data_IF_717586992752
#
_entry.id   IF_717586992752
#
_cell.length_a   1.000
_cell.length_b   1.000
_cell.length_c   1.000
_cell.angle_alpha   90.00
_cell.angle_beta   90.00
_cell.angle_gamma   90.00
#
_symmetry.space_group_name_H-M   'P 1'
#
loop_
_entity.id
_entity.type
_entity.pdbx_description
1 polymer ?
#
# COMPACT_ATOMS: atom_id res chain seq x y z
N UNK A 1 -3.26 -11.75 13.49
CA UNK A 1 -2.01 -11.71 13.55
C UNK A 1 -2.61 -10.44 14.09
N UNK A 2 -1.45 -9.53 15.08
CA UNK A 2 -1.78 -7.95 15.41
C UNK A 2 -0.63 -7.34 14.74
N UNK A 3 -1.76 -6.01 14.74
CA UNK A 3 -0.49 -5.38 13.65
C UNK A 3 -0.50 -3.85 14.24
N UNK A 4 0.86 -3.63 13.66
CA UNK A 4 1.38 -2.32 14.08
C UNK A 4 1.23 -1.31 13.43
N UNK A 5 0.68 -0.14 14.10
CA UNK A 5 0.67 1.04 12.85
C UNK A 5 1.53 2.30 12.74
N UNK A 6 2.31 2.80 12.12
CA UNK A 6 3.25 4.04 12.18
C UNK A 6 2.45 5.08 11.66
N UNK A 7 1.61 5.75 11.99
CA UNK A 7 0.79 6.48 11.37
C UNK A 7 1.56 8.28 11.27
N UNK A 8 1.72 8.75 10.11
CA UNK A 8 2.44 9.90 10.17
C UNK A 8 1.64 11.02 11.37
N UNK A 9 2.09 11.97 12.40
CA UNK A 9 1.61 12.62 12.97
C UNK A 9 0.65 14.00 12.27
N UNK A 10 0.35 14.62 12.54
CA UNK A 10 -0.66 15.73 12.31
C UNK A 10 0.48 16.66 12.57
N UNK A 11 0.59 17.81 11.39
CA UNK A 11 1.40 18.85 10.99
C UNK A 11 2.66 18.79 11.30
N UNK A 12 3.59 17.63 11.03
CA UNK A 12 4.87 17.24 11.17
C UNK A 12 5.55 17.62 10.06
N UNK A 13 5.11 16.72 8.91
CA UNK A 13 5.60 16.65 7.44
C UNK A 13 4.50 16.20 6.91
N UNK A 14 4.56 16.07 5.71
CA UNK A 14 4.22 15.15 4.66
C UNK A 14 3.65 14.04 5.08
N UNK A 15 2.61 13.45 4.73
CA UNK A 15 2.50 11.78 4.42
C UNK A 15 3.75 10.79 4.28
N UNK A 16 3.98 11.41 2.14
CA UNK A 16 4.77 10.82 1.55
C UNK A 16 5.62 10.90 2.05
N UNK A 17 6.66 11.96 2.82
CA UNK A 17 7.76 12.10 3.21
C UNK A 17 8.15 11.29 3.96
N UNK A 18 7.15 11.17 5.55
CA UNK A 18 6.85 10.40 6.62
C UNK A 18 7.37 9.14 6.32
N UNK A 19 6.39 8.43 5.41
CA UNK A 19 6.72 7.03 4.51
C UNK A 19 7.95 7.21 4.20
N UNK A 20 8.69 7.79 3.43
CA UNK A 20 9.73 7.52 2.41
C UNK A 20 11.03 7.33 3.71
N UNK A 21 11.02 8.26 4.70
CA UNK A 21 12.00 8.61 5.93
C UNK A 21 11.84 7.56 6.65
N UNK A 22 10.51 6.66 6.76
CA UNK A 22 10.29 5.57 7.97
C UNK A 22 10.49 4.37 7.00
N UNK A 23 10.48 3.91 5.90
CA UNK A 23 10.65 3.18 4.98
C UNK A 23 12.02 1.98 5.19
N UNK A 24 13.06 2.80 4.93
CA UNK A 24 14.37 2.24 5.39
C UNK A 24 14.11 1.24 6.69
N UNK A 25 14.42 2.36 7.52
CA UNK A 25 13.97 1.36 8.96
C UNK A 25 13.33 0.68 9.28
N UNK A 26 11.72 0.68 8.92
CA UNK A 26 11.14 -0.51 8.66
C UNK A 26 11.26 -1.61 7.78
N UNK A 27 12.23 -1.42 7.03
CA UNK A 27 12.38 -2.54 6.12
C UNK A 27 13.79 -3.37 6.57
N UNK A 28 14.95 -2.73 7.42
CA UNK A 28 15.91 -3.17 8.64
C UNK A 28 14.58 -3.84 9.03
N UNK A 29 14.14 -3.59 10.21
CA UNK A 29 13.75 -3.96 11.21
C UNK A 29 13.08 -5.51 10.59
N UNK A 30 12.43 -5.21 9.33
CA UNK A 30 11.48 -6.62 9.26
C UNK A 30 12.77 -7.60 9.02
N UNK A 31 13.73 -7.34 7.81
CA UNK A 31 14.87 -8.24 7.39
C UNK A 31 15.46 -9.02 8.69
N UNK A 32 15.69 -8.06 9.79
CA UNK A 32 16.26 -8.73 11.15
C UNK A 32 15.51 -9.71 11.63
N UNK A 33 14.42 -9.90 11.76
CA UNK A 33 13.53 -10.71 12.31
C UNK A 33 12.60 -11.57 11.19
N UNK A 34 12.48 -11.37 10.24
CA UNK A 34 11.52 -12.55 9.29
C UNK A 34 11.98 -13.83 9.49
N UNK A 35 13.68 -13.64 9.73
CA UNK A 35 13.18 -15.44 10.05
C UNK A 35 13.25 -15.98 11.52
N UNK A 36 13.06 -15.17 12.43
CA UNK A 36 12.86 -15.89 13.51
C UNK A 36 11.00 -15.40 14.19
N UNK A 37 10.16 -14.77 13.46
CA UNK A 37 8.74 -14.54 13.51
C UNK A 37 8.05 -14.29 12.08
N UNK A 38 7.24 -15.18 12.18
CA UNK A 38 6.17 -14.71 10.86
C UNK A 38 5.55 -13.12 10.59
N UNK A 39 6.37 -12.38 9.96
CA UNK A 39 6.08 -10.80 10.08
C UNK A 39 6.29 -10.36 8.50
N UNK A 40 5.47 -9.29 8.18
CA UNK A 40 5.13 -8.94 7.18
C UNK A 40 5.04 -7.14 7.02
N UNK A 41 5.60 -6.53 6.36
CA UNK A 41 5.43 -5.04 6.26
C UNK A 41 4.58 -4.56 5.29
N UNK A 42 3.36 -4.02 5.00
CA UNK A 42 2.75 -3.12 4.64
C UNK A 42 3.43 -1.74 4.83
N UNK A 43 3.10 -1.17 3.71
CA UNK A 43 3.38 0.72 2.99
C UNK A 43 2.70 1.28 2.66
N UNK A 44 2.09 2.26 3.04
CA UNK A 44 0.99 2.96 2.10
C UNK A 44 1.43 4.40 1.94
N UNK A 45 1.58 4.95 1.03
CA UNK A 45 2.36 5.71 0.25
C UNK A 45 1.37 6.13 -1.09
N UNK A 46 0.57 7.35 -0.77
CA UNK A 46 0.26 7.95 -1.97
C UNK A 46 0.43 8.42 -3.43
N UNK A 47 0.68 8.40 -4.44
CA UNK A 47 1.49 9.07 -5.59
C UNK A 47 1.14 10.70 -5.87
N UNK A 48 -0.04 10.82 -5.38
CA UNK A 48 -0.68 12.40 -5.70
C UNK A 48 -0.42 12.47 -7.43
N UNK A 49 0.22 13.30 -7.80
CA UNK A 49 0.63 13.49 -8.95
C UNK A 49 1.75 12.75 -9.63
N UNK A 50 2.44 12.28 -9.04
CA UNK A 50 3.10 11.00 -9.27
C UNK A 50 2.72 9.52 -9.93
N UNK A 51 3.91 8.99 -10.98
CA UNK A 51 3.62 7.32 -11.13
C UNK A 51 3.64 6.48 -9.95
N UNK A 52 3.33 5.52 -10.23
CA UNK A 52 3.85 4.27 -9.26
C UNK A 52 5.29 4.34 -9.18
N UNK A 53 5.48 3.89 -10.62
CA UNK A 53 7.29 3.86 -11.39
C UNK A 53 8.14 5.09 -10.15
N UNK A 54 7.56 6.09 -10.36
CA UNK A 54 8.60 6.99 -9.71
C UNK A 54 8.49 6.81 -7.77
N UNK A 55 7.19 6.79 -7.31
CA UNK A 55 7.24 5.92 -5.89
C UNK A 55 8.09 4.97 -5.72
N UNK A 56 7.84 4.05 -6.20
CA UNK A 56 8.61 2.51 -6.38
C UNK A 56 10.12 3.05 -6.13
N UNK A 57 10.48 3.84 -7.21
CA UNK A 57 12.02 4.19 -7.67
C UNK A 57 12.35 5.40 -6.32
N UNK A 58 11.50 5.85 -5.72
CA UNK A 58 11.88 6.77 -4.59
C UNK A 58 12.19 6.09 -3.10
N UNK A 59 11.28 4.93 -3.50
CA UNK A 59 11.29 4.10 -2.28
C UNK A 59 12.58 3.09 -2.36
N UNK A 60 12.83 2.68 -3.46
CA UNK A 60 14.49 2.09 -3.79
C UNK A 60 15.66 2.86 -3.53
N UNK A 61 15.62 4.26 -3.80
CA UNK A 61 16.44 5.24 -3.54
C UNK A 61 16.59 5.48 -2.13
N UNK A 62 15.25 5.38 -1.18
CA UNK A 62 15.58 5.61 0.09
C UNK A 62 16.65 4.55 0.75
N UNK A 63 16.20 3.44 0.33
CA UNK A 63 17.04 2.03 0.98
C UNK A 63 18.72 2.47 0.32
N UNK A 64 18.63 2.71 -0.75
CA UNK A 64 20.28 2.37 -1.28
C UNK A 64 21.09 3.84 0.00
N UNK A 65 20.31 4.97 -0.22
CA UNK A 65 20.68 5.80 0.59
C UNK A 65 21.11 5.27 2.34
N UNK A 66 20.56 4.29 2.38
CA UNK A 66 20.34 3.73 3.50
C UNK A 66 21.42 2.59 4.27
N UNK A 67 21.87 2.16 2.80
CA UNK A 67 22.70 1.48 2.12
C UNK A 67 22.00 -0.08 2.51
N UNK A 68 20.73 -0.24 2.09
CA UNK A 68 20.33 -1.37 1.99
C UNK A 68 20.05 -1.77 0.22
N UNK A 69 20.16 -3.12 0.20
CA UNK A 69 19.58 -3.70 -0.80
C UNK A 69 18.24 -3.18 -1.46
N UNK A 70 18.50 -2.62 -2.46
CA UNK A 70 16.10 -3.00 -3.17
C UNK A 70 15.68 -3.84 -2.16
N UNK A 71 14.51 -3.77 -2.21
CA UNK A 71 13.23 -4.52 -1.98
C UNK A 71 13.30 -6.01 -2.90
N UNK A 72 12.86 -7.63 -2.42
CA UNK A 72 13.45 -8.03 -2.97
C UNK A 72 11.98 -9.03 -3.47
N UNK A 73 11.99 -9.97 -4.53
CA UNK A 73 10.53 -10.23 -4.94
C UNK A 73 10.08 -11.87 -4.11
N UNK A 74 11.24 -11.68 -3.25
CA UNK A 74 10.56 -13.09 -1.61
C UNK A 74 10.28 -12.16 -0.62
N UNK A 75 10.60 -11.23 -0.26
CA UNK A 75 10.25 -10.08 0.65
C UNK A 75 8.82 -10.40 0.69
N UNK A 76 8.16 -10.57 2.07
CA UNK A 76 6.66 -9.93 2.37
C UNK A 76 6.30 -9.01 2.96
N UNK A 77 7.10 -7.40 2.03
CA UNK A 77 7.10 -6.17 1.86
C UNK A 77 6.04 -5.93 0.89
N UNK A 78 4.52 -5.34 1.01
CA UNK A 78 3.97 -5.04 0.16
C UNK A 78 3.29 -3.23 0.22
N UNK A 79 3.54 -3.22 -0.76
CA UNK A 79 3.57 -1.75 -1.36
C UNK A 79 2.25 -1.07 -1.95
N UNK A 80 1.33 -0.63 -1.31
CA UNK A 80 0.13 -0.38 -1.62
C UNK A 80 0.60 1.43 -2.10
N UNK A 81 -0.07 2.10 -3.27
CA UNK A 81 0.18 3.39 -3.90
C UNK A 81 -1.24 3.75 -4.62
N UNK A 82 -2.11 4.22 -3.82
CA UNK A 82 -3.21 4.89 -4.43
C UNK A 82 -2.99 5.94 -5.65
N UNK A 83 -3.05 6.32 -6.74
CA UNK A 83 -3.14 7.32 -7.45
C UNK A 83 -3.80 8.64 -7.52
N UNK A 84 -3.13 10.05 -7.02
CA UNK A 84 -3.91 10.74 -6.28
C UNK A 84 -4.01 10.76 -4.91
N UNK A 85 -5.18 9.99 -4.76
CA UNK A 85 -5.33 9.35 -3.24
C UNK A 85 -6.08 8.09 -2.34
N UNK A 86 -6.56 8.04 -1.47
CA UNK A 86 -6.91 6.43 -1.15
C UNK A 86 -8.32 6.98 -1.87
N UNK A 87 -8.95 8.37 -1.53
CA UNK A 87 -10.27 8.25 -2.00
C UNK A 87 -10.94 7.96 -3.32
N UNK A 88 -9.91 7.90 -4.35
CA UNK A 88 -9.93 7.29 -5.86
C UNK A 88 -10.20 6.09 -5.64
N UNK A 89 -9.68 5.05 -4.78
CA UNK A 89 -10.08 3.52 -4.83
C UNK A 89 -11.08 3.49 -3.84
N UNK A 90 -11.23 3.72 -3.00
CA UNK A 90 -13.22 4.06 -2.37
C UNK A 90 -13.90 4.31 -2.94
N UNK A 91 -13.68 5.37 -4.00
CA UNK A 91 -15.22 5.69 -5.17
C UNK A 91 -14.92 4.60 -6.17
N UNK A 92 -13.78 4.30 -6.73
CA UNK A 92 -13.70 3.10 -7.78
C UNK A 92 -15.09 1.81 -6.63
N UNK A 93 -14.12 1.14 -5.84
CA UNK A 93 -14.96 0.41 -5.17
C UNK A 93 -16.68 0.48 -4.81
N UNK A 94 -16.89 1.77 -4.53
CA UNK A 94 -18.34 2.33 -4.48
C UNK A 94 -19.38 1.81 -5.85
N UNK A 95 -18.61 1.61 -7.23
CA UNK A 95 -19.00 2.12 -8.36
C UNK A 95 -19.15 2.90 -8.92
N UNK A 96 -18.52 3.91 -8.70
CA UNK A 96 -18.53 5.19 -9.58
C UNK A 96 -16.93 4.80 -10.92
N UNK A 97 -17.58 5.78 -12.02
CA UNK A 97 -16.49 5.63 -13.12
C UNK A 97 -15.16 6.71 -12.24
N UNK A 98 -14.17 6.10 -12.15
CA UNK A 98 -12.93 6.67 -11.38
C UNK A 98 -12.13 7.22 -12.77
N UNK A 99 -11.16 8.20 -12.59
CA UNK A 99 -10.18 7.92 -13.66
C UNK A 99 -8.27 8.38 -12.40
N UNK A 100 -7.50 8.14 -12.70
CA UNK A 100 -6.12 8.49 -11.67
C UNK A 100 -5.79 9.71 -12.02
N UNK A 101 -6.52 10.75 -12.51
CA UNK A 101 -5.86 12.60 -12.40
C UNK A 101 -6.44 13.24 -11.70
N UNK A 102 -8.17 12.83 -11.73
CA UNK A 102 -9.17 14.11 -11.31
C UNK A 102 -8.86 13.85 -9.27
N UNK A 103 -9.17 14.65 -8.72
CA UNK A 103 -9.06 14.92 -7.33
C UNK A 103 -10.95 14.35 -7.02
N UNK A 104 -10.60 13.49 -6.13
CA UNK A 104 -12.23 12.77 -5.41
C UNK A 104 -12.04 13.18 -4.27
N UNK A 105 -13.64 13.83 -3.62
CA UNK A 105 -13.93 14.44 -2.71
C UNK A 105 -13.65 13.38 -1.50
N UNK A 106 -12.92 14.02 -0.02
CA UNK A 106 -13.02 13.19 0.67
C UNK A 106 -14.06 12.53 1.93
N UNK A 107 -14.24 11.25 1.96
CA UNK A 107 -15.48 10.94 2.89
C UNK A 107 -15.40 11.95 3.72
N UNK A 108 -16.53 12.17 4.24
CA UNK A 108 -17.04 13.39 5.95
C UNK A 108 -17.54 11.74 6.23
N UNK A 109 -17.06 11.40 7.71
CA UNK A 109 -17.49 10.84 8.89
C UNK A 109 -18.36 9.40 8.70
N UNK A 110 -17.24 8.78 7.67
CA UNK A 110 -17.09 6.91 8.31
C UNK A 110 -16.55 6.50 7.37
N UNK A 111 -15.41 6.54 8.12
CA UNK A 111 -14.31 5.41 7.47
C UNK A 111 -14.78 3.87 6.99
N UNK A 112 -15.89 3.52 8.05
CA UNK A 112 -16.42 2.17 8.22
C UNK A 112 -16.86 1.72 7.28
N UNK A 113 -17.61 2.90 6.39
CA UNK A 113 -18.76 2.54 5.38
C UNK A 113 -17.88 1.97 4.21
N UNK A 114 -16.48 1.74 4.27
CA UNK A 114 -15.72 1.50 2.87
C UNK A 114 -15.17 0.06 3.21
N UNK A 115 -15.91 -0.53 4.49
CA UNK A 115 -15.21 -1.87 4.73
C UNK A 115 -15.63 -2.92 4.10
N UNK A 116 -17.15 -3.34 3.75
CA UNK A 116 -17.63 -3.93 2.67
C UNK A 116 -16.65 -4.08 2.11
N UNK A 117 -16.13 -2.86 0.98
CA UNK A 117 -16.17 -2.67 -0.20
C UNK A 117 -14.41 -3.12 -0.47
N UNK A 118 -13.64 -2.98 0.63
CA UNK A 118 -12.66 -3.04 1.15
C UNK A 118 -12.40 -5.21 1.09
N UNK A 119 -13.28 -5.46 2.00
CA UNK A 119 -13.53 -6.81 2.08
C UNK A 119 -13.39 -7.39 0.60
N UNK A 120 -14.05 -7.13 -0.29
CA UNK A 120 -14.50 -7.59 -1.57
C UNK A 120 -13.42 -7.43 -2.27
N UNK A 121 -13.07 -6.28 -2.59
CA UNK A 121 -11.88 -6.11 -3.06
C UNK A 121 -10.41 -7.17 -2.85
N UNK A 122 -10.21 -7.68 -1.16
CA UNK A 122 -9.21 -8.70 -0.73
C UNK A 122 -9.90 -9.72 -1.56
N UNK A 123 -11.29 -10.00 -1.91
CA UNK A 123 -11.39 -11.62 -2.26
C UNK A 123 -10.98 -11.08 -3.32
N UNK A 124 -11.25 -10.32 -4.31
CA UNK A 124 -11.40 -10.31 -5.82
C UNK A 124 -9.48 -10.12 -6.07
N UNK A 125 -8.67 -9.54 -5.05
CA UNK A 125 -7.35 -9.90 -5.53
C UNK A 125 -6.78 -11.07 -5.21
N UNK A 126 -7.24 -11.36 -4.35
CA UNK A 126 -7.06 -13.24 -3.53
C UNK A 126 -7.67 -14.27 -4.91
N UNK A 127 -8.62 -14.29 -5.38
CA UNK A 127 -8.85 -14.58 -6.69
C UNK A 127 -8.80 -14.17 -7.97
N UNK A 128 -8.20 -13.05 -8.42
CA UNK A 128 -7.58 -12.78 -9.46
C UNK A 128 -8.62 -12.06 -10.20
N UNK A 129 -10.00 -11.62 -9.40
CA UNK A 129 -10.67 -11.58 -10.27
C UNK A 129 -11.03 -10.12 -10.51
N UNK A 130 -10.25 -9.02 -10.07
CA UNK A 130 -10.43 -8.11 -10.28
C UNK A 130 -10.59 -7.48 -11.52
N UNK A 131 -11.54 -6.12 -12.09
CA UNK A 131 -12.06 -6.05 -13.41
C UNK A 131 -11.03 -5.54 -14.23
N UNK A 132 -11.00 -5.78 -15.57
CA UNK A 132 -9.72 -4.74 -16.31
C UNK A 132 -9.83 -2.95 -16.05
N UNK A 133 -11.21 -2.83 -16.02
CA UNK A 133 -11.58 -1.62 -16.09
C UNK A 133 -11.13 -0.23 -14.59
N UNK A 134 -10.57 -1.85 -13.51
CA UNK A 134 -10.04 -1.53 -12.41
C UNK A 134 -8.56 -0.07 -12.56
N UNK A 135 -8.84 0.95 -11.77
CA UNK A 135 -8.10 2.02 -11.64
C UNK A 135 -6.33 0.90 -11.71
N UNK A 136 -5.52 1.54 -12.53
CA UNK A 136 -4.18 0.34 -12.36
C UNK A 136 -3.25 0.29 -11.54
N UNK A 137 -3.46 1.61 -10.45
CA UNK A 137 -2.92 1.35 -9.31
C UNK A 137 -3.17 0.44 -8.18
N UNK A 138 -4.52 0.10 -8.14
CA UNK A 138 -5.59 -0.79 -7.66
C UNK A 138 -5.40 -2.19 -8.09
N UNK A 139 -5.22 -2.12 -9.34
CA UNK A 139 -4.59 -3.35 -10.41
C UNK A 139 -3.47 -3.90 -9.91
N UNK A 140 -2.01 -3.37 -9.21
CA UNK A 140 -0.99 -3.26 -8.94
C UNK A 140 -1.17 -3.67 -7.36
N UNK A 141 -1.12 -2.95 -6.84
CA UNK A 141 -1.99 -3.10 -5.31
C UNK A 141 -2.67 -4.84 -4.82
N UNK A 142 -3.54 -5.02 -6.00
CA UNK A 142 -3.94 -7.00 -6.04
C UNK A 142 -2.71 -7.30 -6.11
N UNK A 143 -1.54 -7.25 -6.93
CA UNK A 143 -0.13 -8.02 -7.03
C UNK A 143 0.66 -8.34 -5.63
N UNK A 144 0.58 -6.61 -5.09
CA UNK A 144 1.41 -6.55 -3.74
C UNK A 144 0.68 -7.50 -2.67
N UNK A 145 -0.63 -7.32 -2.54
CA UNK A 145 -1.27 -8.65 -1.75
C UNK A 145 -0.56 -9.93 -1.31
N UNK A 146 -0.30 -10.10 -3.07
CA UNK A 146 0.17 -11.65 -2.86
C UNK A 146 1.53 -11.97 -2.24
N UNK A 147 2.10 -10.84 -2.19
CA UNK A 147 3.02 -11.52 -1.55
C UNK A 147 3.18 -11.31 0.27
N UNK A 148 1.84 -11.20 0.80
CA UNK A 148 1.71 -11.34 1.82
C UNK A 148 0.96 -12.70 2.54
N UNK A 149 0.25 -12.75 1.35
CA UNK A 149 -0.71 -14.73 1.56
C UNK A 149 0.15 -15.50 2.35
N UNK A 150 1.34 -16.17 1.55
CA UNK A 150 1.67 -16.91 2.88
C UNK A 150 1.81 -16.91 4.20
N UNK A 151 1.75 -15.27 4.55
CA UNK A 151 2.04 -15.54 5.98
C UNK A 151 0.46 -15.10 6.45
N UNK A 152 -0.27 -15.20 5.51
CA UNK A 152 -1.86 -15.12 6.22
C UNK A 152 -2.79 -16.49 6.25
N UNK A 153 -2.20 -17.42 5.25
CA UNK A 153 -2.61 -18.72 4.97
C UNK A 153 -2.41 -19.75 6.03
N UNK A 154 -1.59 -19.51 6.93
CA UNK A 154 -0.67 -20.01 7.68
C UNK A 154 -2.02 -19.99 9.25
N UNK A 155 -3.22 -20.28 8.75
CA UNK A 155 -4.03 -20.91 9.61
C UNK A 155 -4.39 -22.35 9.76
#
# INVERSE_FOLDING_TARGET
GLIRAKICPPGSQSGEQYVRTQYPVEVRAYRQNKNRVSIGLVVLIDADTATLQERLNQLASALSEDSQQNRQSDEAIAIFIPKRNIETWIHYLQGELVNEEDTYAKFQNDEAVCKPDVENLAERCRSQSLPEDAPPSLQAACGELQRLLPLLEQD
#
